data_IF_579735938186
#
_entry.id   IF_579735938186
#
_cell.length_a   1.000
_cell.length_b   1.000
_cell.length_c   1.000
_cell.angle_alpha   90.00
_cell.angle_beta   90.00
_cell.angle_gamma   90.00
#
_symmetry.space_group_name_H-M   'P 1'
#
loop_
_entity.id
_entity.type
_entity.pdbx_description
1 polymer ?
#
# COMPACT_ATOMS: atom_id res chain seq x y z
N UNK A 1 9.86 -7.37 -1.76
CA UNK A 1 10.51 -9.03 -1.76
C UNK A 1 9.30 -10.13 -1.00
N UNK A 2 10.37 -10.15 0.36
CA UNK A 2 9.96 -11.03 0.91
C UNK A 2 9.04 -11.04 1.65
N UNK A 3 7.90 -10.39 1.62
CA UNK A 3 6.71 -10.21 2.30
C UNK A 3 5.65 -10.62 0.65
N UNK A 4 6.04 -10.15 -0.23
CA UNK A 4 5.28 -11.09 -1.36
C UNK A 4 5.32 -12.45 -1.38
N UNK A 5 6.55 -13.09 -1.09
CA UNK A 5 6.80 -14.28 -1.49
C UNK A 5 5.60 -14.87 -0.18
N UNK A 6 6.25 -14.40 1.30
CA UNK A 6 5.72 -15.25 2.08
C UNK A 6 3.73 -15.10 1.75
N UNK A 7 3.15 -14.21 1.45
CA UNK A 7 1.79 -14.23 1.29
C UNK A 7 1.43 -14.82 0.19
N UNK A 8 2.31 -15.12 -0.93
CA UNK A 8 2.16 -16.06 -2.12
C UNK A 8 1.94 -17.61 -1.37
N UNK A 9 3.05 -17.58 -0.69
CA UNK A 9 2.60 -19.32 -0.11
C UNK A 9 1.73 -19.58 0.60
N UNK A 10 0.89 -18.65 1.80
CA UNK A 10 -0.51 -18.75 2.27
C UNK A 10 -1.31 -18.35 1.16
N UNK A 11 -1.43 -17.94 0.08
CA UNK A 11 -2.01 -17.97 -0.91
C UNK A 11 -2.91 -19.60 -1.15
N UNK A 12 -1.84 -20.29 -1.55
CA UNK A 12 -1.99 -21.54 -1.53
C UNK A 12 -3.09 -22.20 -0.63
N UNK A 13 -3.17 -21.96 0.70
CA UNK A 13 -3.65 -22.64 1.89
C UNK A 13 -5.03 -22.13 1.58
N UNK A 14 -5.41 -20.81 1.16
CA UNK A 14 -6.43 -20.13 1.65
C UNK A 14 -7.58 -20.45 -0.06
N UNK A 15 -9.04 -20.40 0.43
CA UNK A 15 -9.94 -20.54 -0.88
C UNK A 15 -10.39 -18.93 -1.46
N UNK A 16 -10.30 -19.21 -2.66
CA UNK A 16 -10.67 -17.79 -3.71
C UNK A 16 -11.86 -17.13 -2.84
N UNK A 17 -12.97 -17.80 -2.39
CA UNK A 17 -14.02 -16.35 -1.67
C UNK A 17 -13.39 -15.98 -0.89
N UNK A 18 -12.47 -16.79 -0.14
CA UNK A 18 -11.60 -15.44 0.99
C UNK A 18 -10.88 -14.82 0.71
N UNK A 19 -10.04 -14.93 -0.14
CA UNK A 19 -8.93 -14.38 -0.86
C UNK A 19 -9.26 -13.15 -1.12
N UNK A 20 -10.88 -12.90 -2.06
CA UNK A 20 -11.24 -11.76 -2.28
C UNK A 20 -12.16 -10.99 -1.51
N UNK A 21 -12.46 -11.61 -0.40
CA UNK A 21 -12.82 -10.78 0.72
C UNK A 21 -11.39 -9.62 1.23
N UNK A 22 -10.28 -10.48 1.57
CA UNK A 22 -9.31 -9.85 2.29
C UNK A 22 -8.49 -9.16 1.27
N UNK A 23 -8.75 -9.10 -0.07
CA UNK A 23 -7.90 -8.35 -0.53
C UNK A 23 -9.12 -6.82 -0.99
N UNK A 24 -10.34 -7.38 -1.12
CA UNK A 24 -11.44 -5.90 -0.81
C UNK A 24 -10.99 -5.16 0.36
N UNK A 25 -10.66 -6.07 1.48
CA UNK A 25 -10.69 -5.40 2.83
C UNK A 25 -8.98 -4.33 2.89
N UNK A 26 -8.51 -4.99 2.09
CA UNK A 26 -6.93 -4.24 2.12
C UNK A 26 -6.98 -3.11 1.26
N UNK A 27 -7.56 -3.21 -0.09
CA UNK A 27 -7.63 -2.23 -0.74
C UNK A 27 -8.41 -0.88 -0.55
N UNK A 28 -10.02 -1.09 0.28
CA UNK A 28 -10.95 -0.32 0.80
C UNK A 28 -9.89 0.53 2.31
N UNK A 29 -9.16 0.18 3.02
CA UNK A 29 -8.17 0.40 3.70
C UNK A 29 -7.40 0.84 3.30
N UNK A 30 -6.36 0.23 2.15
CA UNK A 30 -5.35 1.60 1.59
C UNK A 30 -6.19 2.66 0.88
N UNK A 31 -7.05 2.95 0.49
CA UNK A 31 -7.96 4.07 -0.48
C UNK A 31 -8.12 4.85 0.76
N UNK A 32 -9.02 4.67 1.69
CA UNK A 32 -9.25 4.92 3.06
C UNK A 32 -7.87 6.06 3.49
N UNK A 33 -6.72 5.91 3.64
CA UNK A 33 -5.20 5.71 4.16
C UNK A 33 -4.49 6.82 3.11
N UNK A 34 -4.98 6.49 2.00
CA UNK A 34 -4.31 7.18 0.93
C UNK A 34 -5.46 8.59 0.55
N UNK A 35 -6.49 8.52 0.51
CA UNK A 35 -7.34 9.75 0.92
C UNK A 35 -7.20 10.75 1.81
N UNK A 36 -7.16 10.23 3.18
CA UNK A 36 -6.96 11.14 4.06
C UNK A 36 -5.27 11.81 4.28
N UNK A 37 -4.75 11.02 4.35
CA UNK A 37 -2.91 11.05 4.44
C UNK A 37 -2.39 11.71 3.17
N UNK A 38 -2.66 11.33 1.79
CA UNK A 38 -2.52 11.79 0.71
C UNK A 38 -2.28 13.04 0.52
N UNK A 39 -1.76 14.18 -0.11
CA UNK A 39 -0.24 14.30 -0.13
C UNK A 39 0.68 14.34 1.08
N UNK A 40 1.27 13.22 1.34
CA UNK A 40 2.24 13.32 2.87
C UNK A 40 3.02 14.59 2.19
N UNK A 41 3.24 15.51 3.44
CA UNK A 41 3.84 16.61 2.91
C UNK A 41 5.07 16.42 3.94
N UNK A 42 6.52 16.59 3.53
CA UNK A 42 7.67 15.86 3.73
C UNK A 42 8.17 16.66 4.22
N UNK A 43 8.86 17.04 5.32
CA UNK A 43 9.84 18.70 5.75
C UNK A 43 10.79 18.81 4.69
N UNK A 44 11.18 17.51 3.73
CA UNK A 44 12.19 18.21 2.46
C UNK A 44 11.45 18.51 1.53
N UNK A 45 10.17 18.44 1.32
CA UNK A 45 9.58 18.98 0.45
C UNK A 45 8.01 19.57 0.94
N UNK A 46 8.27 20.61 1.48
CA UNK A 46 6.87 21.68 1.28
C UNK A 46 5.98 22.12 0.36
N UNK A 47 4.91 21.46 0.45
CA UNK A 47 4.03 21.38 -0.79
C UNK A 47 3.55 23.42 -0.67
N UNK A 48 4.42 24.31 -0.99
CA UNK A 48 4.35 25.59 -0.83
C UNK A 48 2.64 26.01 -1.86
N UNK A 49 2.34 25.28 -2.61
CA UNK A 49 1.02 25.52 -3.48
C UNK A 49 -0.15 25.03 -3.20
N UNK A 50 -1.01 25.30 -2.92
CA UNK A 50 -2.25 24.34 -2.99
C UNK A 50 -2.48 23.94 -4.17
N UNK A 51 -2.48 24.71 -5.67
CA UNK A 51 -2.80 23.92 -6.74
C UNK A 51 -2.19 22.76 -6.80
N UNK A 52 -0.76 22.26 -6.55
CA UNK A 52 0.19 21.71 -6.44
C UNK A 52 -0.26 20.15 -5.62
N UNK A 53 -0.77 20.39 -4.26
CA UNK A 53 -1.39 19.47 -3.39
C UNK A 53 -2.86 18.90 -3.58
N UNK A 54 -3.94 19.30 -4.59
CA UNK A 54 -5.03 19.23 -5.23
C UNK A 54 -4.43 18.07 -6.42
N UNK A 55 -3.37 18.66 -7.42
CA UNK A 55 -3.35 18.15 -8.41
C UNK A 55 -2.59 16.56 -8.11
N UNK A 56 -1.69 16.38 -6.74
CA UNK A 56 -0.56 15.28 -5.96
C UNK A 56 -2.18 14.40 -5.78
N UNK A 57 -3.14 15.41 -4.88
CA UNK A 57 -3.77 14.36 -4.29
C UNK A 57 -5.13 13.26 -5.68
N UNK A 58 -5.01 14.18 -6.53
CA UNK A 58 -5.95 13.74 -7.69
C UNK A 58 -4.75 12.34 -8.18
N UNK A 59 -3.95 12.59 -8.53
CA UNK A 59 -2.80 11.47 -9.30
C UNK A 59 -2.48 10.27 -8.00
N UNK A 60 -2.43 10.88 -6.90
CA UNK A 60 -2.45 9.15 -5.93
C UNK A 60 -4.31 8.62 -5.78
N UNK A 61 -4.90 9.48 -5.92
CA UNK A 61 -6.51 8.40 -6.40
C UNK A 61 -6.36 7.74 -7.47
N UNK A 62 -6.12 8.76 -8.81
CA UNK A 62 -5.87 7.94 -9.81
C UNK A 62 -4.96 6.91 -9.72
N UNK A 63 -3.75 6.44 -9.32
CA UNK A 63 -3.45 5.64 -9.16
C UNK A 63 -4.20 4.44 -8.56
N UNK A 64 -4.42 4.90 -7.45
CA UNK A 64 -4.60 3.91 -6.56
C UNK A 64 -6.21 3.00 -7.33
N UNK A 65 -6.97 3.75 -7.91
CA UNK A 65 -8.13 3.65 -9.41
C UNK A 65 -7.59 2.31 -10.11
N UNK A 66 -6.59 3.02 -10.63
CA UNK A 66 -6.09 2.33 -11.77
C UNK A 66 -5.50 0.37 -11.03
N UNK A 67 -4.74 0.75 -10.15
CA UNK A 67 -4.51 -0.58 -9.83
C UNK A 67 -5.97 -1.39 -9.25
N UNK A 68 -6.93 -0.63 -8.20
CA UNK A 68 -7.92 -1.22 -8.68
C UNK A 68 -8.46 -2.01 -9.38
N UNK A 69 -8.37 -1.19 -10.50
CA UNK A 69 -8.97 -2.52 -11.99
C UNK A 69 -8.16 -3.63 -12.19
N UNK A 70 -6.80 -3.48 -12.02
CA UNK A 70 -5.37 -4.29 -12.42
C UNK A 70 -5.84 -5.84 -11.40
N UNK A 71 -6.48 -5.01 -10.01
CA UNK A 71 -6.50 -6.15 -9.35
C UNK A 71 -7.99 -7.08 -9.63
N UNK A 72 -9.16 -6.48 -10.06
CA UNK A 72 -10.20 -7.36 -10.86
C UNK A 72 -9.94 -7.70 -11.88
N UNK A 73 -9.14 -7.17 -12.82
CA UNK A 73 -8.72 -8.02 -14.08
C UNK A 73 -7.95 -9.30 -13.78
N UNK A 74 -6.65 -9.25 -12.57
CA UNK A 74 -6.27 -10.19 -12.30
C UNK A 74 -6.74 -11.71 -11.68
N UNK A 75 -8.10 -11.00 -10.77
CA UNK A 75 -8.68 -11.41 -10.06
C UNK A 75 -9.59 -12.65 -11.20
N UNK A 76 -9.82 -11.96 -12.05
CA UNK A 76 -10.35 -13.04 -12.95
C UNK A 76 -9.60 -14.43 -14.03
N UNK A 77 -8.23 -13.75 -13.78
CA UNK A 77 -7.38 -14.80 -14.86
C UNK A 77 -7.08 -15.86 -13.88
N UNK A 78 -7.02 -17.38 -14.11
CA UNK A 78 -6.45 -18.13 -13.35
C UNK A 78 -5.02 -18.14 -12.77
N UNK A 79 -4.13 -18.01 -13.94
CA UNK A 79 -2.82 -17.93 -13.92
C UNK A 79 -2.30 -16.75 -12.73
N UNK A 80 -3.15 -15.89 -13.18
CA UNK A 80 -3.11 -14.25 -12.31
C UNK A 80 -3.45 -14.44 -11.08
N UNK A 81 -4.63 -14.72 -10.91
CA UNK A 81 -5.40 -14.55 -9.34
C UNK A 81 -4.45 -14.99 -7.99
N UNK A 82 -3.28 -15.51 -7.91
CA UNK A 82 -2.36 -16.02 -7.46
C UNK A 82 -1.33 -15.18 -6.84
N UNK A 83 -1.28 -13.84 -8.11
CA UNK A 83 -0.73 -12.84 -7.62
C UNK A 83 -1.72 -11.46 -6.69
N UNK A 84 -2.86 -11.47 -7.09
CA UNK A 84 -3.99 -10.48 -6.00
C UNK A 84 -3.84 -10.49 -5.14
N UNK A 85 -3.71 -11.41 -4.00
CA UNK A 85 -3.29 -11.28 -2.95
C UNK A 85 -2.23 -10.48 -2.38
N UNK A 86 -0.87 -10.96 -2.80
CA UNK A 86 0.74 -10.28 -3.27
C UNK A 86 0.51 -9.05 -3.42
N UNK A 87 -0.27 -8.50 -4.44
CA UNK A 87 -0.32 -7.21 -4.76
C UNK A 87 -0.81 -6.14 -4.05
N UNK A 88 -2.43 -6.71 -3.35
CA UNK A 88 -2.84 -6.28 -2.40
C UNK A 88 -2.17 -5.60 -1.17
N UNK A 89 -1.76 -6.75 -0.62
CA UNK A 89 -0.60 -6.58 0.76
C UNK A 89 0.54 -5.60 0.15
N UNK A 90 1.32 -5.28 -1.33
CA UNK A 90 1.88 -4.48 -1.33
C UNK A 90 1.32 -3.10 -1.51
N UNK A 91 0.04 -2.67 -2.26
CA UNK A 91 -0.48 -1.28 -2.12
C UNK A 91 -0.51 -1.22 -0.63
N UNK A 92 -1.05 -2.09 0.05
CA UNK A 92 -0.93 -1.79 2.04
C UNK A 92 -0.12 -1.25 2.49
N UNK A 93 1.19 -1.54 2.12
CA UNK A 93 2.20 -1.59 2.39
C UNK A 93 2.85 0.15 1.74
N UNK A 94 2.58 0.35 0.93
CA UNK A 94 2.52 1.73 0.18
C UNK A 94 1.35 2.81 0.65
N UNK A 95 0.24 2.07 1.14
CA UNK A 95 -0.62 3.35 2.16
C UNK A 95 0.24 3.57 3.11
N UNK A 96 0.58 1.98 3.78
CA UNK A 96 0.68 2.47 5.53
C UNK A 96 2.10 3.61 5.28
N UNK A 97 3.56 3.43 4.33
CA UNK A 97 4.18 4.13 4.45
C UNK A 97 4.03 5.73 4.17
N UNK A 98 3.23 6.09 3.78
CA UNK A 98 2.55 7.66 3.61
C UNK A 98 1.96 7.73 5.06
N UNK A 99 1.44 6.83 5.83
CA UNK A 99 0.34 7.35 7.05
C UNK A 99 1.21 7.58 8.42
N UNK A 100 0.41 7.84 9.01
CA UNK A 100 1.88 8.45 10.40
C UNK A 100 2.07 7.09 10.97
N UNK A 101 1.41 6.13 10.91
CA UNK A 101 1.92 4.73 11.50
C UNK A 101 3.25 4.17 10.39
N UNK A 102 3.45 4.49 9.14
CA UNK A 102 4.62 4.62 8.80
C UNK A 102 5.65 5.62 9.14
N UNK A 103 5.70 6.96 9.01
CA UNK A 103 6.80 7.63 9.59
C UNK A 103 7.03 6.79 10.92
N UNK A 104 6.08 7.00 11.51
CA UNK A 104 6.41 7.13 13.73
C UNK A 104 7.19 4.79 13.60
N UNK A 105 7.20 3.99 11.92
CA UNK A 105 7.63 2.84 12.26
C UNK A 105 8.98 2.89 11.52
N UNK A 106 9.40 4.17 10.57
CA UNK A 106 10.45 4.35 10.10
C UNK A 106 11.74 5.05 11.18
N UNK A 107 11.03 5.78 12.32
CA UNK A 107 11.82 6.93 13.27
C UNK A 107 11.99 5.51 14.05
N UNK A 108 11.23 4.54 14.68
CA UNK A 108 11.70 3.39 15.21
C UNK A 108 12.63 2.55 15.02
N UNK A 109 12.86 2.65 13.55
CA UNK A 109 14.06 1.66 12.88
C UNK A 109 15.00 2.57 12.85
N UNK A 110 15.08 3.68 12.79
CA UNK A 110 16.28 4.63 12.71
C UNK A 110 16.49 4.47 13.83
N UNK A 111 16.17 4.52 15.08
CA UNK A 111 16.62 4.36 16.43
C UNK A 111 17.29 2.97 17.12
N UNK A 112 16.80 2.07 16.36
CA UNK A 112 17.33 0.70 16.37
C UNK A 112 18.65 1.01 15.78
N UNK A 113 18.81 1.50 14.11
CA UNK A 113 19.80 1.39 14.14
C UNK A 113 21.10 2.57 14.29
N UNK A 114 20.62 3.43 14.47
CA UNK A 114 21.74 4.47 15.11
C UNK A 114 21.66 3.89 17.15
N UNK A 115 21.70 2.55 17.58
CA UNK A 115 22.17 2.47 18.42
C UNK A 115 23.87 2.42 18.38
N UNK A 116 24.59 3.45 19.12
CA UNK A 116 26.04 3.17 18.85
C UNK A 116 26.96 1.86 18.51
N UNK A 117 27.43 1.87 17.30
CA UNK A 117 28.45 1.01 17.11
C UNK A 117 30.10 1.35 18.64
N UNK A 118 29.51 0.13 19.28
CA UNK A 118 30.59 0.16 20.18
C UNK A 118 31.74 -0.29 20.02
#
# INVERSE_FOLDING_TARGET
>A
LLLGWGVYSFNAVLSPPVISVIVGLLFFISLAIIFKYAPGETENKPINNEAEREKFKKWSVAIMVAYGLILIIFSRLEVLNTLVLPMAVGIMAQAFTVSPAGYGFIHFIDWILDFPKG
#
